data_IF_711847227024
#
_entry.id   IF_711847227024
#
_cell.length_a   1.000
_cell.length_b   1.000
_cell.length_c   1.000
_cell.angle_alpha   90.00
_cell.angle_beta   90.00
_cell.angle_gamma   90.00
#
_symmetry.space_group_name_H-M   'P 1'
#
loop_
_entity.id
_entity.type
_entity.pdbx_description
1 polymer ?
#
# COMPACT_ATOMS: atom_id res chain seq x y z
N UNK A 1 26.96 51.88 9.42
CA UNK A 1 25.66 51.37 8.80
C UNK A 1 26.57 49.57 9.33
N UNK A 2 26.08 48.68 10.64
CA UNK A 2 26.34 47.60 10.39
C UNK A 2 25.24 46.57 9.95
N UNK A 3 25.85 45.38 8.46
CA UNK A 3 24.63 44.46 8.40
C UNK A 3 24.21 43.33 9.34
N UNK A 4 23.05 43.57 9.95
CA UNK A 4 22.62 42.21 11.09
C UNK A 4 22.34 41.02 9.87
N UNK A 5 23.05 40.20 10.40
CA UNK A 5 22.75 39.04 9.53
C UNK A 5 21.89 38.06 10.58
N UNK A 6 20.73 37.91 10.32
CA UNK A 6 19.76 37.22 11.45
C UNK A 6 20.28 35.63 11.35
N UNK A 7 20.11 34.96 12.22
CA UNK A 7 20.51 33.45 12.10
C UNK A 7 18.91 32.99 12.03
N UNK A 8 19.18 31.79 10.92
CA UNK A 8 18.12 31.11 11.52
C UNK A 8 17.84 30.22 12.35
N UNK A 9 16.35 30.01 12.61
CA UNK A 9 16.29 29.63 14.28
C UNK A 9 15.28 28.22 12.94
N UNK A 10 15.61 27.37 13.30
CA UNK A 10 15.42 25.96 12.62
C UNK A 10 15.22 24.71 13.94
N UNK A 11 14.43 25.53 14.80
CA UNK A 11 14.62 23.88 16.27
C UNK A 11 12.78 23.67 16.37
N UNK A 12 12.94 22.21 15.56
CA UNK A 12 11.75 21.65 15.68
C UNK A 12 11.82 20.54 16.50
N UNK A 13 11.61 20.94 17.82
CA UNK A 13 11.63 19.88 18.76
C UNK A 13 10.63 18.72 18.49
N UNK A 14 10.69 17.64 18.11
CA UNK A 14 9.73 16.62 17.88
C UNK A 14 9.46 15.95 19.36
N UNK A 15 8.69 15.88 19.85
CA UNK A 15 8.54 15.38 21.14
C UNK A 15 7.85 13.62 20.77
N UNK A 16 8.15 12.77 21.46
CA UNK A 16 8.05 11.44 21.37
C UNK A 16 6.44 10.98 21.26
N UNK A 17 5.63 11.65 21.20
CA UNK A 17 4.16 11.84 21.33
C UNK A 17 3.62 11.44 19.31
N UNK A 18 4.44 11.76 18.48
CA UNK A 18 4.30 11.39 17.19
C UNK A 18 4.55 9.93 16.85
N UNK A 19 4.85 9.29 17.66
CA UNK A 19 5.04 7.45 17.25
C UNK A 19 3.85 6.93 16.84
N UNK A 20 2.45 7.19 17.22
CA UNK A 20 1.79 6.20 17.00
C UNK A 20 0.45 6.78 15.94
N UNK A 21 0.55 7.95 15.43
CA UNK A 21 0.10 8.50 14.14
C UNK A 21 0.14 7.86 13.05
N UNK A 22 -0.76 7.03 12.61
CA UNK A 22 -1.21 5.89 11.65
C UNK A 22 -0.58 7.03 10.28
N UNK A 23 0.37 6.54 9.81
CA UNK A 23 0.65 7.53 8.56
C UNK A 23 -0.45 7.62 7.38
N UNK A 24 -0.87 8.52 7.02
CA UNK A 24 -2.37 8.42 5.89
C UNK A 24 -1.90 7.82 4.69
N UNK A 25 -2.57 6.72 4.17
CA UNK A 25 -2.25 5.99 2.52
C UNK A 25 -2.91 6.87 1.70
N UNK A 26 -2.41 7.14 0.65
CA UNK A 26 -2.54 7.86 -0.42
C UNK A 26 -3.99 7.31 -1.20
N UNK A 27 -4.41 7.64 -2.78
CA UNK A 27 -5.63 6.98 -3.29
C UNK A 27 -6.74 7.26 -2.92
N UNK A 28 -6.86 8.66 -1.74
CA UNK A 28 -8.19 8.83 -1.32
C UNK A 28 -8.31 10.05 -2.39
N UNK A 29 -9.02 10.02 -3.55
CA UNK A 29 -9.21 11.00 -4.85
C UNK A 29 -10.65 11.45 -4.03
N UNK A 30 -11.73 11.14 -3.68
CA UNK A 30 -12.61 11.32 -3.01
C UNK A 30 -12.13 12.75 -1.70
N UNK A 31 -11.68 12.30 -0.54
CA UNK A 31 -10.91 13.63 0.36
C UNK A 31 -9.96 14.24 -0.69
N UNK A 32 -9.05 14.31 -1.85
CA UNK A 32 -8.59 15.00 -2.51
C UNK A 32 -9.45 16.00 -3.72
N UNK A 33 -10.78 16.00 -3.85
CA UNK A 33 -11.31 16.04 -4.54
C UNK A 33 -12.24 17.24 -3.44
N UNK A 34 -12.84 17.12 -2.54
CA UNK A 34 -13.38 17.79 -1.23
C UNK A 34 -12.25 18.74 -0.89
N UNK A 35 -10.94 18.65 -1.02
CA UNK A 35 -10.05 20.08 -0.28
C UNK A 35 -9.27 20.39 -1.83
N UNK A 36 -9.46 20.26 -2.86
CA UNK A 36 -8.91 21.00 -3.94
C UNK A 36 -9.88 21.01 -5.01
N UNK A 37 -10.88 20.54 -5.20
CA UNK A 37 -11.81 20.32 -6.11
C UNK A 37 -11.69 19.48 -7.04
N UNK A 38 -12.70 19.21 -8.16
CA UNK A 38 -12.68 18.37 -9.34
C UNK A 38 -11.47 18.74 -10.53
N UNK A 39 -10.99 18.65 -10.27
CA UNK A 39 -10.56 18.56 -12.23
C UNK A 39 -10.90 18.30 -13.63
N UNK A 40 -11.31 19.00 -14.46
CA UNK A 40 -12.13 18.51 -15.55
C UNK A 40 -11.62 17.51 -16.23
N UNK A 41 -10.52 16.80 -16.31
CA UNK A 41 -10.14 15.50 -16.91
C UNK A 41 -9.99 14.05 -15.84
N UNK A 42 -10.40 14.98 -14.73
CA UNK A 42 -10.50 13.99 -13.34
C UNK A 42 -8.47 14.02 -12.87
N UNK A 43 -8.92 13.74 -11.78
CA UNK A 43 -7.28 13.58 -11.13
C UNK A 43 -6.32 12.47 -11.85
N UNK A 44 -4.93 12.76 -11.91
CA UNK A 44 -3.73 11.87 -12.18
C UNK A 44 -3.06 11.38 -10.54
N UNK A 45 -3.55 10.41 -10.40
CA UNK A 45 -3.22 9.48 -8.89
C UNK A 45 -1.88 9.40 -8.88
N UNK A 46 -1.12 9.69 -8.57
CA UNK A 46 0.16 9.72 -8.26
C UNK A 46 0.48 8.96 -6.95
N UNK A 47 -0.17 8.99 -5.71
CA UNK A 47 -0.66 8.86 -4.32
C UNK A 47 -0.27 7.66 -3.81
N UNK A 48 -0.27 6.48 -4.83
CA UNK A 48 -0.33 5.42 -5.02
C UNK A 48 0.55 4.46 -5.96
N UNK A 49 1.55 3.27 -5.09
CA UNK A 49 1.80 2.57 -6.15
C UNK A 49 1.28 1.97 -7.17
N UNK A 50 -0.19 1.83 -7.60
CA UNK A 50 -0.85 0.71 -7.99
C UNK A 50 -0.27 0.75 -9.86
N UNK A 51 -0.36 -0.62 -10.01
CA UNK A 51 0.23 -0.25 -11.60
C UNK A 51 -0.89 -0.10 -12.14
N UNK A 52 -1.18 1.04 -13.70
CA UNK A 52 -2.31 1.61 -14.48
C UNK A 52 -2.58 0.23 -15.34
N UNK A 53 -1.90 -0.30 -15.70
CA UNK A 53 -1.96 -1.73 -16.67
C UNK A 53 -2.30 -2.72 -15.59
N UNK A 54 -3.17 -3.24 -15.97
CA UNK A 54 -3.79 -4.65 -14.75
C UNK A 54 -3.87 -5.81 -15.02
N UNK A 55 -3.18 -6.31 -14.09
CA UNK A 55 -2.79 -7.94 -14.54
C UNK A 55 -4.04 -8.78 -14.83
N UNK A 56 -4.11 -9.45 -15.86
CA UNK A 56 -4.84 -10.04 -16.87
C UNK A 56 -5.61 -11.50 -16.01
N UNK A 57 -5.95 -11.47 -15.03
CA UNK A 57 -6.97 -12.14 -14.10
C UNK A 57 -7.95 -13.23 -14.76
N UNK A 58 -7.96 -12.98 -15.60
CA UNK A 58 -9.41 -13.76 -16.50
C UNK A 58 -10.96 -13.98 -15.44
N UNK A 59 -11.72 -14.76 -16.05
CA UNK A 59 -12.81 -15.46 -15.38
C UNK A 59 -12.40 -16.09 -14.28
N UNK A 60 -12.85 -15.83 -12.97
CA UNK A 60 -13.15 -16.29 -11.84
C UNK A 60 -14.26 -17.36 -11.25
N UNK A 61 -13.80 -18.58 -10.98
CA UNK A 61 -15.42 -19.66 -11.15
C UNK A 61 -16.16 -18.42 -9.63
N UNK A 62 -17.67 -18.43 -10.13
CA UNK A 62 -18.15 -18.19 -8.98
C UNK A 62 -18.46 -18.91 -7.86
N UNK A 63 -17.94 -19.99 -7.69
CA UNK A 63 -17.98 -20.63 -6.69
C UNK A 63 -16.79 -19.96 -5.34
N UNK A 64 -16.08 -18.95 -5.91
CA UNK A 64 -14.82 -18.40 -4.94
C UNK A 64 -15.63 -17.28 -4.04
N UNK A 65 -16.65 -16.73 -4.37
CA UNK A 65 -16.92 -15.45 -3.71
C UNK A 65 -18.09 -16.13 -2.77
N UNK A 66 -18.46 -16.89 -2.49
CA UNK A 66 -19.69 -17.73 -1.87
C UNK A 66 -19.22 -18.89 -0.87
N UNK A 67 -17.44 -19.48 -1.30
CA UNK A 67 -17.19 -20.28 0.02
C UNK A 67 -16.14 -20.11 0.46
N UNK A 68 -15.83 -20.30 1.91
CA UNK A 68 -14.39 -20.03 2.13
C UNK A 68 -13.46 -20.90 1.76
N UNK A 69 -11.98 -19.99 1.45
CA UNK A 69 -10.92 -21.00 0.94
C UNK A 69 -10.47 -22.63 1.99
N UNK A 70 -10.41 -23.35 1.31
CA UNK A 70 -10.17 -24.42 2.51
C UNK A 70 -8.66 -25.02 2.35
N UNK A 71 -7.77 -25.69 2.65
CA UNK A 71 -6.46 -26.26 3.03
C UNK A 71 -5.87 -25.91 1.63
N UNK A 72 -6.42 -27.23 0.64
CA UNK A 72 -5.70 -26.86 -0.35
C UNK A 72 -5.93 -26.01 -1.52
N UNK A 73 -6.79 -24.78 -1.49
CA UNK A 73 -6.44 -23.79 -2.41
C UNK A 73 -5.44 -22.80 -1.58
N UNK A 74 -5.38 -23.11 -0.11
CA UNK A 74 -3.89 -22.09 0.19
C UNK A 74 -2.84 -22.89 0.14
N UNK A 75 -2.72 -24.67 -0.15
CA UNK A 75 -1.62 -25.28 -0.61
C UNK A 75 -1.34 -24.75 -2.08
N UNK A 76 -2.18 -24.86 -3.07
CA UNK A 76 -1.98 -24.70 -4.54
C UNK A 76 -1.52 -23.18 -4.50
N UNK A 77 -2.30 -22.34 -4.02
CA UNK A 77 -1.30 -20.50 -3.52
C UNK A 77 -0.03 -20.45 -3.52
N UNK A 78 0.42 -21.66 -2.15
CA UNK A 78 2.01 -21.54 -1.89
C UNK A 78 2.93 -22.29 -2.43
N UNK A 79 2.53 -23.10 -3.40
CA UNK A 79 2.81 -23.77 -4.57
C UNK A 79 3.41 -22.77 -6.04
N UNK A 80 2.16 -21.87 -6.78
CA UNK A 80 2.33 -21.14 -7.07
C UNK A 80 3.34 -20.01 -7.01
N UNK A 81 3.29 -18.94 -6.21
CA UNK A 81 4.39 -18.68 -5.11
C UNK A 81 5.39 -18.71 -5.16
N UNK A 82 5.65 -19.91 -4.65
CA UNK A 82 7.15 -20.61 -4.55
C UNK A 82 7.88 -20.87 -5.76
N UNK A 83 6.83 -21.19 -6.95
CA UNK A 83 7.32 -21.30 -8.27
C UNK A 83 7.63 -19.82 -8.62
N UNK A 84 7.06 -19.09 -8.56
CA UNK A 84 6.68 -17.57 -9.16
C UNK A 84 7.95 -16.98 -8.99
N UNK A 85 8.06 -17.32 -8.03
CA UNK A 85 9.63 -16.05 -6.99
C UNK A 85 10.69 -16.62 -6.90
N UNK A 86 10.77 -18.57 -7.20
CA UNK A 86 12.24 -19.31 -7.08
C UNK A 86 12.63 -19.30 -5.56
N UNK A 87 11.87 -20.07 -5.11
CA UNK A 87 12.03 -19.97 -3.09
C UNK A 87 12.77 -21.50 -3.42
N UNK A 88 13.52 -21.08 -2.74
CA UNK A 88 14.44 -22.87 -2.30
C UNK A 88 13.73 -23.17 -1.49
N UNK A 89 13.86 -24.83 -1.19
CA UNK A 89 12.90 -25.79 -0.41
C UNK A 89 12.60 -25.35 0.74
N UNK A 90 14.09 -25.20 1.68
CA UNK A 90 13.63 -25.13 3.21
C UNK A 90 12.88 -23.37 3.45
N UNK A 91 12.80 -22.56 2.78
CA UNK A 91 12.58 -21.11 2.95
C UNK A 91 10.69 -21.33 3.29
N UNK A 92 10.65 -20.57 4.16
CA UNK A 92 8.94 -20.44 4.17
C UNK A 92 7.92 -19.64 3.58
N UNK A 93 6.93 -20.11 3.20
CA UNK A 93 5.68 -19.00 2.88
C UNK A 93 4.97 -18.71 3.08
N UNK A 94 4.61 -17.68 3.53
CA UNK A 94 2.95 -17.23 4.53
C UNK A 94 2.04 -16.09 3.62
N UNK A 95 0.72 -16.58 3.00
CA UNK A 95 -0.17 -15.75 2.85
C UNK A 95 -0.86 -15.27 3.69
N UNK A 96 -1.15 -13.74 3.72
CA UNK A 96 -1.69 -12.73 4.23
C UNK A 96 -2.32 -11.86 3.63
N UNK A 97 -3.21 -11.41 3.87
CA UNK A 97 -4.31 -9.94 3.29
C UNK A 97 -3.49 -9.25 3.21
N UNK A 98 -2.83 -8.83 2.25
CA UNK A 98 -1.68 -7.64 1.84
C UNK A 98 -0.72 -7.53 3.33
N UNK A 99 0.42 -7.12 2.34
CA UNK A 99 1.53 -6.83 3.24
C UNK A 99 1.41 -6.04 4.60
N UNK A 100 0.98 -5.25 4.85
CA UNK A 100 0.22 -4.36 6.18
C UNK A 100 0.21 -5.06 7.37
N UNK A 101 -1.05 -6.10 6.57
CA UNK A 101 -1.26 -7.18 8.31
C UNK A 101 -0.20 -7.92 8.62
N UNK A 102 1.11 -8.03 7.72
CA UNK A 102 2.64 -8.35 8.53
C UNK A 102 3.34 -7.63 8.85
N UNK A 103 3.53 -6.45 8.54
CA UNK A 103 4.52 -5.87 9.07
C UNK A 103 3.72 -4.57 9.99
N UNK A 104 2.90 -4.42 10.04
CA UNK A 104 1.99 -2.85 10.67
C UNK A 104 0.73 -3.79 11.89
#
# INVERSE_FOLDING_TARGET
MPETVAENGWQKKGTRAAMTERLPHGGNLTKAEAEYGRPLNGWLDLSTGINPMPYPVGRIDPKFWHRLPDQADLHVLLLAARQAYGIAGQAGVVAAPGTQAIIQ
#
